data_IF_774837621601
#
_entry.id   IF_774837621601
#
_cell.length_a   1.000
_cell.length_b   1.000
_cell.length_c   1.000
_cell.angle_alpha   90.00
_cell.angle_beta   90.00
_cell.angle_gamma   90.00
#
_symmetry.space_group_name_H-M   'P 1'
#
loop_
_entity.id
_entity.type
_entity.pdbx_description
1 polymer ?
#
# COMPACT_ATOMS: atom_id res chain seq x y z
N UNK A 1 52.64 -13.40 -12.80
CA UNK A 1 51.63 -12.57 -13.59
C UNK A 1 50.30 -13.63 -13.66
N UNK A 2 50.68 -14.81 -14.09
CA UNK A 2 49.25 -15.20 -13.84
C UNK A 2 48.68 -16.15 -12.63
N UNK A 3 49.27 -16.03 -11.97
CA UNK A 3 48.58 -16.38 -10.41
C UNK A 3 48.10 -15.21 -9.79
N UNK A 4 48.35 -13.79 -10.19
CA UNK A 4 48.19 -13.06 -9.49
C UNK A 4 46.51 -12.45 -10.06
N UNK A 5 46.24 -13.09 -11.45
CA UNK A 5 45.34 -12.98 -11.65
C UNK A 5 43.74 -13.63 -11.86
N UNK A 6 44.63 -15.09 -11.30
CA UNK A 6 43.25 -15.93 -11.07
C UNK A 6 42.99 -15.52 -9.39
N UNK A 7 43.73 -14.97 -8.95
CA UNK A 7 43.38 -14.36 -7.17
C UNK A 7 42.52 -13.50 -7.19
N UNK A 8 42.21 -12.30 -7.99
CA UNK A 8 41.88 -11.47 -8.10
C UNK A 8 40.31 -11.96 -8.62
N UNK A 9 40.43 -12.76 -10.00
CA UNK A 9 38.81 -13.62 -10.29
C UNK A 9 38.18 -13.77 -9.10
N UNK A 10 39.37 -14.62 -8.57
CA UNK A 10 38.06 -15.50 -7.25
C UNK A 10 37.75 -14.27 -6.10
N UNK A 11 38.52 -13.34 -5.98
CA UNK A 11 38.28 -12.23 -5.05
C UNK A 11 36.63 -11.40 -5.90
N UNK A 12 36.86 -11.33 -6.57
CA UNK A 12 35.21 -10.69 -7.53
C UNK A 12 34.10 -11.44 -7.34
N UNK A 13 34.43 -13.11 -7.51
CA UNK A 13 33.40 -14.07 -7.21
C UNK A 13 32.95 -13.81 -5.64
N UNK A 14 33.61 -14.12 -5.01
CA UNK A 14 33.47 -13.51 -3.50
C UNK A 14 32.43 -12.49 -3.22
N UNK A 15 32.87 -11.48 -3.73
CA UNK A 15 32.26 -10.01 -3.15
C UNK A 15 30.98 -10.24 -4.44
N UNK A 16 30.63 -11.13 -5.11
CA UNK A 16 29.33 -11.21 -5.43
C UNK A 16 28.17 -12.13 -4.59
N UNK A 17 28.82 -12.90 -4.16
CA UNK A 17 27.84 -13.59 -3.08
C UNK A 17 27.33 -12.96 -1.97
N UNK A 18 26.92 -11.55 -1.82
CA UNK A 18 26.07 -11.13 -0.92
C UNK A 18 24.66 -11.79 -0.88
N UNK A 19 24.95 -12.46 0.69
CA UNK A 19 22.97 -13.14 0.72
C UNK A 19 22.18 -12.24 0.57
N UNK A 20 21.47 -11.49 -0.83
CA UNK A 20 20.65 -11.01 -1.11
C UNK A 20 19.42 -12.12 -0.86
N UNK A 21 19.18 -12.67 0.81
CA UNK A 21 17.84 -12.79 1.33
C UNK A 21 17.18 -11.67 0.80
N UNK A 22 16.12 -11.72 0.31
CA UNK A 22 15.07 -10.20 0.31
C UNK A 22 14.81 -10.33 1.67
N UNK A 23 14.48 -8.49 1.70
CA UNK A 23 14.56 -8.27 3.21
C UNK A 23 13.03 -8.53 3.57
N UNK A 24 13.29 -9.31 4.94
CA UNK A 24 12.17 -10.29 5.47
C UNK A 24 10.20 -8.99 5.01
N UNK A 25 9.75 -9.64 4.83
CA UNK A 25 8.77 -8.18 4.56
C UNK A 25 8.24 -7.47 6.17
N UNK A 26 8.43 -6.29 6.22
CA UNK A 26 8.07 -5.22 7.07
C UNK A 26 6.71 -4.75 6.75
N UNK A 27 6.20 -4.65 7.83
CA UNK A 27 5.09 -3.94 7.63
C UNK A 27 4.74 -2.55 7.03
N UNK A 28 5.90 -1.23 7.58
CA UNK A 28 5.84 -0.54 6.98
C UNK A 28 6.63 -0.37 5.61
N UNK A 29 6.97 -1.57 5.26
CA UNK A 29 7.43 -1.38 3.41
C UNK A 29 6.19 -1.47 2.96
N UNK A 30 6.40 -0.31 1.50
CA UNK A 30 5.43 -0.63 0.58
C UNK A 30 4.51 -1.41 0.29
N UNK A 31 3.75 -1.73 0.28
CA UNK A 31 3.12 -3.53 -0.54
C UNK A 31 3.62 -3.99 -1.92
N UNK A 32 3.65 -2.55 -2.73
CA UNK A 32 4.12 -2.88 -4.58
C UNK A 32 5.26 -2.76 -4.49
N UNK A 33 6.12 -2.31 -3.60
CA UNK A 33 7.60 -2.57 -3.94
C UNK A 33 8.39 -4.16 -4.27
N UNK A 34 7.96 -4.78 -3.30
CA UNK A 34 8.19 -5.96 -3.17
C UNK A 34 7.16 -7.22 -3.69
N UNK A 35 5.98 -6.95 -4.07
CA UNK A 35 4.99 -7.62 -4.18
C UNK A 35 4.79 -7.34 -6.11
N UNK A 36 4.34 -8.73 -6.75
CA UNK A 36 4.12 -8.84 -7.86
C UNK A 36 2.35 -8.94 -7.67
N UNK A 37 1.45 -8.16 -8.59
CA UNK A 37 0.07 -8.51 -8.58
C UNK A 37 -0.14 -9.43 -9.96
N UNK A 38 -1.13 -10.20 -8.92
CA UNK A 38 -2.20 -11.43 -10.19
C UNK A 38 -3.00 -11.01 -10.44
N UNK A 39 -3.73 -11.75 -11.15
CA UNK A 39 -5.14 -11.71 -11.26
C UNK A 39 -5.97 -11.59 -10.12
N UNK A 40 -6.60 -10.07 -10.17
CA UNK A 40 -8.06 -10.16 -9.16
C UNK A 40 -9.50 -10.49 -9.28
N UNK A 41 -9.96 -10.91 -8.59
CA UNK A 41 -11.21 -11.50 -8.74
C UNK A 41 -12.48 -10.40 -7.93
N UNK A 42 -13.70 -10.86 -8.18
CA UNK A 42 -14.90 -10.07 -7.65
C UNK A 42 -15.33 -10.94 -6.38
N UNK A 43 -15.33 -10.71 -5.55
CA UNK A 43 -15.85 -11.06 -4.20
C UNK A 43 -17.41 -10.55 -3.33
N UNK A 44 -17.61 -11.31 -2.50
CA UNK A 44 -19.11 -10.45 -2.10
C UNK A 44 -18.57 -10.96 -0.85
N UNK A 45 -18.94 -9.75 0.51
CA UNK A 45 -18.90 -9.62 1.66
C UNK A 45 -20.02 -10.24 1.98
N UNK A 46 -20.39 -10.78 2.68
CA UNK A 46 -21.85 -11.31 3.26
C UNK A 46 -21.76 -10.72 4.86
N UNK A 47 -20.47 -10.98 5.42
CA UNK A 47 -20.60 -10.23 6.62
C UNK A 47 -19.61 -9.57 7.39
N UNK A 48 -20.12 -8.84 8.17
CA UNK A 48 -19.13 -7.99 8.80
C UNK A 48 -19.48 -7.90 10.21
N UNK A 49 -18.47 -8.35 11.36
CA UNK A 49 -18.81 -8.85 12.60
C UNK A 49 -17.41 -8.52 13.39
N UNK A 50 -18.19 -7.75 14.73
CA UNK A 50 -17.33 -6.85 15.76
C UNK A 50 -17.50 -7.55 16.75
N UNK A 51 -16.12 -8.04 17.20
CA UNK A 51 -15.97 -8.53 18.37
C UNK A 51 -15.79 -7.95 19.52
N UNK A 52 -16.15 -8.27 20.87
CA UNK A 52 -15.54 -7.17 22.46
C UNK A 52 -14.11 -7.27 22.75
N UNK A 53 -13.03 -8.22 21.97
CA UNK A 53 -11.83 -7.77 21.85
C UNK A 53 -11.36 -6.70 21.28
N UNK A 54 -12.16 -6.25 20.11
CA UNK A 54 -11.94 -5.37 19.23
C UNK A 54 -11.11 -5.85 17.97
N UNK A 55 -11.60 -7.19 17.97
CA UNK A 55 -11.50 -7.33 16.15
C UNK A 55 -12.49 -7.21 15.29
N UNK A 56 -12.53 -7.30 14.11
CA UNK A 56 -13.54 -6.94 13.03
C UNK A 56 -13.30 -8.34 12.60
N UNK A 57 -14.22 -9.06 11.67
CA UNK A 57 -14.24 -9.93 10.74
C UNK A 57 -14.89 -9.92 9.34
N UNK A 58 -14.05 -9.72 8.06
CA UNK A 58 -15.26 -9.39 7.39
C UNK A 58 -15.57 -10.84 6.60
N UNK A 59 -16.54 -11.36 6.09
CA UNK A 59 -16.82 -12.97 5.73
C UNK A 59 -16.82 -12.62 4.76
N UNK A 60 -16.21 -13.43 3.89
CA UNK A 60 -16.95 -13.18 2.22
C UNK A 60 -16.95 -14.13 1.72
N UNK A 61 -17.59 -14.90 0.56
CA UNK A 61 -17.89 -15.91 -0.25
C UNK A 61 -16.58 -16.99 -0.24
N UNK A 62 -15.42 -16.18 -0.50
CA UNK A 62 -14.06 -17.15 -0.79
C UNK A 62 -13.29 -17.16 0.60
N UNK A 63 -13.02 -16.35 1.29
CA UNK A 63 -12.16 -16.03 2.42
C UNK A 63 -12.91 -15.10 3.73
N UNK A 64 -12.43 -15.34 4.47
CA UNK A 64 -12.51 -14.18 5.90
C UNK A 64 -11.53 -14.20 5.79
N UNK A 65 -11.76 -12.32 6.36
CA UNK A 65 -10.22 -11.32 7.08
C UNK A 65 -10.72 -10.97 8.31
N UNK A 66 -9.31 -11.00 9.23
CA UNK A 66 -9.17 -10.28 10.60
C UNK A 66 -9.06 -9.15 10.01
N UNK A 67 -9.11 -8.10 10.93
CA UNK A 67 -8.64 -7.06 11.51
C UNK A 67 -8.74 -7.01 13.04
N UNK A 68 -7.66 -6.33 13.54
CA UNK A 68 -6.77 -6.64 15.28
C UNK A 68 -6.68 -5.07 15.92
N UNK A 69 -6.40 -4.51 16.55
CA UNK A 69 -6.21 -3.58 17.46
C UNK A 69 -6.70 -2.05 16.87
N UNK A 70 -5.81 -1.46 16.34
CA UNK A 70 -5.90 -0.52 15.46
C UNK A 70 -6.47 -0.52 14.26
N UNK A 71 -6.39 -1.17 13.73
CA UNK A 71 -6.91 -1.60 12.06
C UNK A 71 -8.20 -1.98 12.11
N UNK A 72 -8.15 -2.13 13.04
CA UNK A 72 -10.08 -2.91 13.34
C UNK A 72 -10.85 -1.69 13.51
N UNK A 73 -10.26 -0.51 14.06
CA UNK A 73 -10.81 0.68 14.30
C UNK A 73 -11.16 1.61 13.11
N UNK A 74 -10.72 1.64 12.01
CA UNK A 74 -10.78 2.33 10.80
C UNK A 74 -12.02 1.72 10.33
N UNK A 75 -12.45 0.44 10.38
CA UNK A 75 -13.46 0.35 9.82
C UNK A 75 -15.23 0.72 10.98
N UNK A 76 -14.66 1.53 11.75
CA UNK A 76 -15.89 1.77 12.66
C UNK A 76 -17.01 2.78 11.47
N UNK A 77 -16.28 3.39 10.45
CA UNK A 77 -17.63 3.70 10.03
C UNK A 77 -18.78 2.95 8.98
N UNK A 78 -18.59 1.72 9.13
CA UNK A 78 -19.23 0.39 8.41
C UNK A 78 -19.76 0.11 9.56
N UNK A 79 -19.85 0.24 10.49
CA UNK A 79 -20.64 -0.04 11.46
C UNK A 79 -22.28 1.29 12.07
N UNK A 80 -22.20 2.11 10.91
CA UNK A 80 -23.00 3.28 11.72
C UNK A 80 -24.22 2.78 10.97
N UNK A 81 -25.41 2.36 12.31
CA UNK A 81 -26.37 2.00 11.71
C UNK A 81 -27.66 3.00 11.37
N UNK A 82 -26.81 4.33 11.30
CA UNK A 82 -27.61 5.80 10.66
C UNK A 82 -27.84 5.64 9.03
N UNK A 83 -27.00 5.48 8.43
CA UNK A 83 -26.69 4.95 7.15
C UNK A 83 -26.06 4.13 6.26
N UNK A 84 -25.94 2.88 7.11
CA UNK A 84 -25.73 1.51 6.83
C UNK A 84 -26.69 0.75 6.26
N UNK A 85 -27.74 0.38 7.32
CA UNK A 85 -28.85 0.31 6.02
C UNK A 85 -29.70 0.69 4.39
N UNK A 86 -29.20 2.02 4.55
CA UNK A 86 -29.60 2.75 3.14
C UNK A 86 -28.73 2.90 2.07
N UNK A 87 -27.43 2.58 3.04
CA UNK A 87 -26.01 2.43 2.20
C UNK A 87 -26.32 1.00 1.44
N UNK A 88 -26.71 -0.32 1.80
CA UNK A 88 -26.61 -1.38 1.49
C UNK A 88 -27.79 -1.37 0.31
N UNK A 89 -28.98 -0.92 0.21
CA UNK A 89 -30.23 -0.87 0.04
C UNK A 89 -30.13 0.00 -1.74
N UNK A 90 -29.04 1.08 -1.50
CA UNK A 90 -28.86 2.19 -2.73
C UNK A 90 -27.49 2.07 -2.76
N UNK A 91 -25.80 0.86 -2.71
CA UNK A 91 -25.26 0.78 -3.22
C UNK A 91 -25.30 0.52 -4.44
N UNK A 92 -24.56 1.95 -4.98
CA UNK A 92 -24.27 1.64 -6.26
C UNK A 92 -22.99 3.34 -7.20
N UNK A 93 -22.40 2.42 -8.08
CA UNK A 93 -21.46 3.43 -8.31
C UNK A 93 -21.98 4.46 -9.49
N UNK A 94 -21.73 6.00 -8.66
CA UNK A 94 -22.77 7.55 -9.00
C UNK A 94 -23.72 7.92 -8.08
N UNK A 95 -24.35 6.66 -7.33
CA UNK A 95 -25.34 7.09 -6.17
C UNK A 95 -24.81 8.14 -5.09
N UNK A 96 -25.86 8.60 -4.21
CA UNK A 96 -25.82 9.20 -3.17
C UNK A 96 -24.81 8.65 -2.02
N UNK A 97 -25.19 6.66 -2.19
CA UNK A 97 -24.93 5.66 -0.79
C UNK A 97 -23.56 5.11 -2.25
N UNK A 98 -22.75 4.94 -1.71
CA UNK A 98 -21.31 4.30 -2.23
C UNK A 98 -20.63 3.35 -1.42
N UNK A 99 -20.61 2.21 -1.62
CA UNK A 99 -19.29 1.31 -0.76
C UNK A 99 -18.62 0.50 -2.01
N UNK A 100 -17.13 1.13 -2.12
CA UNK A 100 -16.25 0.04 -2.73
C UNK A 100 -15.33 -0.55 -1.55
N UNK A 101 -15.03 -1.90 -1.71
CA UNK A 101 -14.44 -2.33 -0.46
C UNK A 101 -13.37 -3.27 -1.97
N UNK A 102 -11.75 -3.04 -1.28
CA UNK A 102 -10.76 -3.19 -2.14
C UNK A 102 -9.62 -4.17 -1.03
N UNK A 103 -9.38 -5.42 -1.39
CA UNK A 103 -8.49 -5.96 -0.74
C UNK A 103 -7.52 -6.25 -1.39
N UNK A 104 -6.05 -6.21 -1.50
CA UNK A 104 -4.88 -6.98 -1.44
C UNK A 104 -4.22 -7.86 -0.46
N UNK A 105 -4.34 -9.19 -1.27
CA UNK A 105 -3.90 -10.80 -0.21
C UNK A 105 -2.47 -10.91 -0.78
N UNK A 106 -1.91 -11.12 0.18
CA UNK A 106 -0.48 -12.11 0.18
C UNK A 106 -1.12 -13.54 0.88
N UNK A 107 -1.88 -14.60 0.15
CA UNK A 107 -1.92 -15.92 0.56
C UNK A 107 -0.69 -16.58 1.12
N UNK A 108 0.16 -16.05 1.09
CA UNK A 108 1.64 -16.79 1.25
C UNK A 108 1.88 -17.05 2.36
N UNK A 109 1.81 -15.50 3.00
CA UNK A 109 1.98 -14.85 4.01
C UNK A 109 0.39 -14.90 5.24
N UNK A 110 -0.58 -15.25 4.64
CA UNK A 110 -2.27 -14.62 5.07
C UNK A 110 -2.05 -13.57 5.24
N UNK A 111 -1.28 -12.43 4.92
CA UNK A 111 -1.92 -10.87 4.77
C UNK A 111 -2.65 -10.67 4.17
N UNK A 112 -3.51 -9.37 4.38
CA UNK A 112 -4.44 -8.40 3.41
C UNK A 112 -3.98 -6.86 4.28
N UNK A 113 -4.73 -6.53 3.10
CA UNK A 113 -4.62 -4.81 2.97
C UNK A 113 -5.74 -4.55 2.59
N UNK A 114 -6.74 -4.11 3.51
CA UNK A 114 -7.86 -3.48 2.98
C UNK A 114 -8.03 -1.93 2.64
N UNK A 115 -8.58 -1.38 1.86
CA UNK A 115 -9.24 -0.35 1.68
C UNK A 115 -10.68 0.26 0.87
N UNK A 116 -10.86 1.29 1.40
CA UNK A 116 -11.98 1.29 0.95
C UNK A 116 -12.66 2.74 0.62
N UNK A 117 -13.08 2.71 -0.12
CA UNK A 117 -14.37 4.31 -0.66
C UNK A 117 -15.81 4.57 0.20
N UNK A 118 -16.30 5.20 0.90
CA UNK A 118 -17.08 5.65 1.51
C UNK A 118 -17.75 6.63 0.84
N UNK A 119 -19.16 7.11 0.44
CA UNK A 119 -19.73 7.83 -0.44
C UNK A 119 -20.98 7.90 0.97
N UNK A 120 -21.46 9.26 0.82
CA UNK A 120 -22.44 9.82 1.90
C UNK A 120 -22.97 11.20 1.29
N UNK A 121 -24.33 11.08 1.50
CA UNK A 121 -25.08 12.50 1.92
C UNK A 121 -24.32 13.38 3.08
N UNK A 122 -24.34 14.72 2.82
CA UNK A 122 -23.50 15.77 3.66
C UNK A 122 -24.15 15.17 5.24
N UNK A 123 -25.40 15.20 5.78
CA UNK A 123 -25.99 15.04 6.98
C UNK A 123 -25.33 13.97 7.37
N UNK A 124 -24.78 13.32 7.29
CA UNK A 124 -23.74 12.49 8.18
C UNK A 124 -22.67 13.04 8.60
N UNK A 125 -22.40 13.90 8.40
CA UNK A 125 -21.12 14.28 8.60
C UNK A 125 -20.44 14.25 10.27
N UNK A 126 -21.45 14.76 10.69
CA UNK A 126 -21.27 14.17 12.24
C UNK A 126 -21.17 12.67 12.53
N UNK A 127 -21.98 11.54 12.02
CA UNK A 127 -21.77 10.49 12.94
C UNK A 127 -20.14 10.15 11.69
N UNK A 128 -19.85 10.40 10.42
CA UNK A 128 -18.53 10.34 10.36
C UNK A 128 -17.44 10.58 11.16
N UNK A 129 -17.53 11.80 11.46
CA UNK A 129 -16.84 12.09 12.59
C UNK A 129 -16.68 11.79 13.80
N UNK A 130 -17.53 11.76 14.04
CA UNK A 130 -17.63 10.57 15.80
C UNK A 130 -16.80 9.36 15.58
N UNK A 131 -17.17 8.45 14.03
CA UNK A 131 -16.80 7.54 13.84
C UNK A 131 -15.34 6.94 14.01
N UNK A 132 -14.50 8.08 13.79
CA UNK A 132 -12.95 8.68 13.22
C UNK A 132 -12.18 9.44 14.02
N UNK A 133 -13.17 9.44 15.26
CA UNK A 133 -12.80 10.72 16.51
C UNK A 133 -11.27 10.23 17.13
N UNK A 134 -10.36 10.47 17.11
CA UNK A 134 -9.27 9.81 18.03
C UNK A 134 -8.36 8.89 17.18
N UNK A 135 -8.25 8.69 15.98
CA UNK A 135 -7.70 7.21 15.37
C UNK A 135 -6.61 8.56 14.37
N UNK A 136 -5.79 8.21 14.17
CA UNK A 136 -4.52 9.00 13.57
C UNK A 136 -5.16 8.67 12.05
N UNK A 137 -4.65 9.74 11.14
CA UNK A 137 -5.30 10.15 9.46
C UNK A 137 -4.93 9.38 8.84
N UNK A 138 -5.47 8.31 8.37
CA UNK A 138 -5.31 7.29 7.13
C UNK A 138 -6.45 7.14 6.33
N UNK A 139 -6.88 8.41 5.91
CA UNK A 139 -8.12 8.77 5.05
C UNK A 139 -7.77 9.82 4.09
N UNK A 140 -8.77 10.27 3.03
CA UNK A 140 -8.65 11.62 2.64
C UNK A 140 -10.15 11.50 2.35
N UNK A 141 -10.55 12.86 2.29
CA UNK A 141 -11.82 13.25 2.68
C UNK A 141 -12.04 14.04 1.98
N UNK A 142 -13.54 14.43 1.06
CA UNK A 142 -13.70 14.99 0.01
C UNK A 142 -15.61 15.53 0.32
N UNK A 143 -15.40 16.94 0.46
CA UNK A 143 -16.96 17.73 0.38
C UNK A 143 -17.12 17.48 -1.60
N UNK A 144 -18.14 17.49 -1.62
CA UNK A 144 -18.15 17.22 -3.58
C UNK A 144 -16.77 16.50 -3.75
N UNK A 145 -15.99 17.83 -4.61
CA UNK A 145 -14.81 17.67 -5.28
C UNK A 145 -13.40 18.44 -4.23
N UNK A 146 -14.33 19.26 -3.35
CA UNK A 146 -13.37 19.47 -2.36
C UNK A 146 -12.67 18.78 -1.47
N UNK A 147 -10.95 19.22 -1.78
CA UNK A 147 -10.39 18.16 -0.59
C UNK A 147 -9.75 18.34 1.01
N UNK A 148 -10.84 18.21 1.63
CA UNK A 148 -10.20 18.57 3.16
C UNK A 148 -9.13 18.20 3.85
N UNK A 149 -8.59 19.30 4.18
CA UNK A 149 -7.52 19.12 4.97
C UNK A 149 -7.18 18.59 6.90
N UNK A 150 -8.45 19.34 7.41
CA UNK A 150 -8.64 19.07 8.66
C UNK A 150 -10.02 18.45 8.86
N UNK A 151 -10.49 17.39 8.23
CA UNK A 151 -11.84 17.02 8.28
C UNK A 151 -12.48 17.06 9.85
N UNK A 152 -11.92 17.48 11.03
CA UNK A 152 -12.64 17.64 11.85
C UNK A 152 -13.12 19.28 12.25
N UNK A 153 -12.44 20.02 11.95
CA UNK A 153 -12.67 21.69 12.21
C UNK A 153 -13.55 22.15 10.81
N UNK A 154 -12.40 21.42 9.71
CA UNK A 154 -12.97 22.56 8.44
C UNK A 154 -14.10 22.26 7.94
N UNK A 155 -14.84 22.91 8.21
CA UNK A 155 -16.05 23.41 7.26
C UNK A 155 -16.29 23.27 6.05
N UNK A 156 -18.24 23.14 5.74
CA UNK A 156 -18.59 22.98 4.22
C UNK A 156 -18.49 24.05 3.42
N UNK A 157 -18.53 25.20 4.49
CA UNK A 157 -18.85 26.34 3.89
C UNK A 157 -17.04 26.93 3.52
N UNK A 158 -16.26 26.65 3.95
CA UNK A 158 -14.94 27.04 3.43
C UNK A 158 -14.13 26.44 2.25
N UNK A 159 -14.84 25.46 1.67
CA UNK A 159 -14.59 25.28 0.71
C UNK A 159 -14.80 26.12 -0.99
N UNK A 160 -13.61 27.07 -1.24
CA UNK A 160 -13.58 27.90 -2.53
C UNK A 160 -14.28 27.76 -3.61
N UNK A 161 -14.74 26.58 -4.24
CA UNK A 161 -16.21 26.47 -5.30
C UNK A 161 -17.42 26.43 -4.16
N UNK A 162 -17.51 28.21 -4.81
CA UNK A 162 -19.81 28.08 -4.25
C UNK A 162 -20.63 26.85 -4.29
N UNK A 163 -19.99 26.10 -4.73
CA UNK A 163 -21.09 24.99 -4.89
C UNK A 163 -21.68 24.55 -3.91
N UNK A 164 -23.16 24.19 -3.66
CA UNK A 164 -23.93 23.93 -2.10
C UNK A 164 -22.86 22.16 -2.25
N UNK A 165 -22.26 21.78 -0.86
CA UNK A 165 -21.93 20.73 -0.78
C UNK A 165 -22.81 19.77 0.07
N UNK A 166 -23.25 18.49 -1.13
CA UNK A 166 -24.53 17.60 -0.68
C UNK A 166 -23.47 16.38 -0.22
N UNK A 167 -22.27 16.25 -0.62
CA UNK A 167 -21.89 14.84 -0.79
C UNK A 167 -20.46 14.82 0.10
N UNK A 168 -20.59 13.68 0.94
CA UNK A 168 -18.68 13.53 1.84
C UNK A 168 -18.63 11.94 0.70
N UNK A 169 -17.46 12.01 0.79
CA UNK A 169 -16.12 10.86 -0.19
C UNK A 169 -15.05 10.46 0.93
N UNK A 170 -15.18 9.63 1.63
CA UNK A 170 -14.36 9.83 2.67
C UNK A 170 -13.23 8.07 1.84
N UNK A 171 -12.03 8.47 1.51
CA UNK A 171 -10.80 7.48 1.15
C UNK A 171 -10.14 6.89 2.42
N UNK A 172 -10.35 5.58 2.35
CA UNK A 172 -9.61 4.96 3.55
C UNK A 172 -8.45 3.88 3.06
N UNK A 173 -7.21 4.53 3.38
CA UNK A 173 -6.17 3.37 2.84
C UNK A 173 -6.18 3.47 1.69
N UNK A 174 -5.88 4.55 1.22
CA UNK A 174 -5.86 4.49 -0.80
C UNK A 174 -4.14 4.85 -0.65
N UNK A 175 -2.91 5.46 -0.25
CA UNK A 175 -1.90 5.38 -0.05
C UNK A 175 -1.43 4.61 0.91
N UNK A 176 0.20 3.43 0.41
CA UNK A 176 0.48 2.96 1.04
C UNK A 176 0.92 3.60 2.43
N UNK A 177 1.00 4.45 2.64
CA UNK A 177 1.56 5.32 4.41
C UNK A 177 0.04 4.94 5.07
N UNK A 178 -0.96 4.56 4.27
CA UNK A 178 -2.14 4.87 4.97
C UNK A 178 -2.89 3.05 5.23
N UNK A 179 -2.13 2.83 5.13
CA UNK A 179 -2.57 0.62 5.09
C UNK A 179 -3.40 0.33 6.65
N UNK A 180 -4.58 0.20 6.28
CA UNK A 180 -5.58 -0.80 6.81
C UNK A 180 -4.48 -2.31 6.83
N UNK A 181 -4.12 -2.88 7.88
CA UNK A 181 -3.36 -4.44 7.84
C UNK A 181 -4.89 -5.48 8.39
N UNK A 182 -4.86 -6.43 8.04
CA UNK A 182 -5.34 -7.71 8.62
C UNK A 182 -4.75 -9.21 8.27
N UNK A 183 -5.53 -9.63 8.49
CA UNK A 183 -5.00 -11.52 8.09
C UNK A 183 -5.69 -12.32 7.86
N UNK A 184 -5.74 -12.86 5.91
CA UNK A 184 -6.86 -14.29 6.15
C UNK A 184 -6.79 -15.19 7.17
N UNK A 185 -8.01 -15.28 7.49
CA UNK A 185 -8.48 -16.44 8.60
C UNK A 185 -9.09 -17.72 7.81
N UNK A 186 -8.82 -18.78 8.66
CA UNK A 186 -10.40 -20.04 8.49
C UNK A 186 -10.97 -20.11 9.64
N UNK A 187 -12.69 -19.69 9.67
CA UNK A 187 -13.48 -19.56 10.94
C UNK A 187 -13.55 -21.23 11.08
N UNK A 188 -13.75 -21.41 12.09
CA UNK A 188 -14.19 -22.98 12.18
C UNK A 188 -15.58 -22.88 12.65
N UNK A 189 -16.35 -21.80 12.61
CA UNK A 189 -17.64 -21.85 13.22
C UNK A 189 -18.51 -20.75 12.15
N UNK A 190 -17.60 -20.67 10.93
CA UNK A 190 -18.11 -19.84 9.90
C UNK A 190 -19.68 -19.34 9.90
N UNK A 191 -20.12 -20.43 9.98
CA UNK A 191 -21.46 -20.61 8.91
C UNK A 191 -22.63 -20.04 10.21
N UNK A 192 -22.25 -20.57 11.48
CA UNK A 192 -22.83 -19.86 12.56
C UNK A 192 -22.82 -18.51 12.85
N UNK A 193 -21.86 -17.78 12.77
CA UNK A 193 -21.81 -16.39 12.54
C UNK A 193 -22.30 -15.75 11.62
N UNK A 194 -22.29 -16.39 10.16
CA UNK A 194 -23.18 -15.53 9.50
C UNK A 194 -24.83 -15.94 9.26
N UNK A 195 -25.04 -16.89 10.02
CA UNK A 195 -26.63 -17.14 10.37
C UNK A 195 -26.72 -16.04 11.37
N UNK A 196 -26.09 -15.59 12.27
CA UNK A 196 -26.35 -14.43 12.77
C UNK A 196 -26.33 -13.03 12.92
N UNK A 197 -25.17 -12.56 11.89
CA UNK A 197 -24.81 -11.35 11.46
C UNK A 197 -24.19 -11.14 9.71
N UNK A 198 -25.31 -12.30 8.86
CA UNK A 198 -24.80 -12.15 7.32
C UNK A 198 -26.01 -10.69 7.20
N UNK A 199 -25.35 -9.81 6.85
CA UNK A 199 -25.87 -8.78 5.58
C UNK A 199 -27.07 -8.81 4.83
N UNK A 200 -27.93 -8.38 5.14
CA UNK A 200 -28.87 -8.56 4.33
C UNK A 200 -28.73 -7.94 2.76
N UNK A 201 -28.40 -7.15 2.38
CA UNK A 201 -27.26 -7.61 0.95
C UNK A 201 -26.11 -7.46 1.38
N UNK A 202 -25.28 -8.50 0.55
CA UNK A 202 -23.80 -8.72 0.05
C UNK A 202 -23.41 -7.43 0.05
N UNK A 203 -22.12 -6.84 0.08
CA UNK A 203 -21.38 -6.10 -0.53
C UNK A 203 -19.97 -6.09 -1.73
N UNK A 204 -20.49 -6.29 -2.73
CA UNK A 204 -19.65 -6.40 -4.03
C UNK A 204 -18.13 -5.96 -3.43
N UNK A 205 -17.01 -6.63 -3.79
CA UNK A 205 -15.82 -6.14 -3.29
C UNK A 205 -14.80 -6.69 -4.41
N UNK A 206 -13.50 -6.19 -4.33
CA UNK A 206 -12.84 -6.34 -5.22
C UNK A 206 -11.10 -6.96 -4.56
N UNK A 207 -10.54 -8.33 -4.50
CA UNK A 207 -9.48 -8.87 -4.62
C UNK A 207 -8.65 -8.94 -5.73
N UNK A 208 -7.58 -8.61 -4.59
CA UNK A 208 -6.42 -8.31 -5.61
C UNK A 208 -5.57 -9.58 -4.79
N UNK A 209 -4.81 -10.15 -5.74
CA UNK A 209 -3.80 -11.51 -5.13
C UNK A 209 -2.70 -10.50 -5.46
N UNK A 210 -1.91 -10.74 -4.64
CA UNK A 210 0.09 -10.35 -4.60
C UNK A 210 0.36 -11.79 -4.12
N UNK A 211 1.76 -11.92 -5.01
CA UNK A 211 3.09 -12.53 -4.57
C UNK A 211 4.30 -11.82 -4.35
N UNK A 212 5.20 -12.41 -3.06
CA UNK A 212 6.90 -12.00 -3.47
C UNK A 212 7.23 -11.64 -5.09
N UNK A 213 7.59 -10.79 -5.19
CA UNK A 213 9.07 -11.12 -6.31
C UNK A 213 9.65 -11.62 -6.00
N UNK A 214 10.13 -12.24 -7.57
CA UNK A 214 11.37 -13.08 -7.36
C UNK A 214 12.80 -12.03 -7.44
N UNK A 215 13.82 -12.64 -7.21
CA UNK A 215 15.08 -12.27 -7.32
C UNK A 215 15.22 -11.78 -8.70
N UNK A 216 14.28 -12.32 -9.66
CA UNK A 216 15.10 -12.23 -11.03
C UNK A 216 14.46 -11.21 -11.56
N UNK A 217 12.96 -11.16 -11.12
CA UNK A 217 11.61 -9.91 -10.89
C UNK A 217 12.43 -8.65 -11.00
N UNK A 218 13.14 -8.60 -9.34
CA UNK A 218 13.50 -7.14 -8.76
C UNK A 218 15.09 -6.71 -9.99
N UNK A 219 15.65 -7.37 -9.75
CA UNK A 219 16.36 -7.26 -11.09
C UNK A 219 16.36 -6.53 -12.09
N UNK A 220 15.23 -7.22 -12.93
CA UNK A 220 15.12 -6.88 -14.06
C UNK A 220 14.39 -5.81 -13.72
N UNK A 221 13.52 -5.05 -12.66
CA UNK A 221 13.09 -3.79 -12.63
C UNK A 221 13.55 -2.88 -12.00
N UNK A 222 14.87 -3.08 -11.79
CA UNK A 222 16.25 -2.49 -11.73
C UNK A 222 16.88 -1.94 -12.41
N UNK A 223 16.87 -2.76 -13.32
CA UNK A 223 17.65 -2.34 -14.93
C UNK A 223 16.94 -1.80 -15.98
N UNK A 224 15.67 -1.98 -15.58
CA UNK A 224 14.44 -0.99 -16.32
C UNK A 224 14.63 0.18 -15.70
N UNK A 225 14.60 0.49 -14.65
CA UNK A 225 14.95 1.99 -13.64
C UNK A 225 16.40 2.74 -14.48
N UNK A 226 17.71 1.56 -13.99
CA UNK A 226 18.18 2.30 -14.49
C UNK A 226 18.33 2.40 -15.79
N UNK A 227 18.02 2.02 -17.00
CA UNK A 227 17.45 2.34 -18.57
C UNK A 227 16.58 3.58 -18.43
N UNK A 228 16.04 3.34 -17.52
CA UNK A 228 15.12 4.90 -17.81
C UNK A 228 15.84 6.53 -17.51
N UNK A 229 16.43 5.92 -16.60
CA UNK A 229 17.40 7.48 -15.67
C UNK A 229 18.59 7.39 -16.68
N UNK A 230 19.09 6.43 -17.54
CA UNK A 230 19.95 6.76 -18.62
C UNK A 230 19.47 7.32 -20.01
N UNK A 231 18.33 6.67 -19.83
CA UNK A 231 17.72 7.23 -21.21
C UNK A 231 16.90 9.00 -21.02
N UNK A 232 16.71 9.31 -19.57
CA UNK A 232 16.05 11.02 -19.67
C UNK A 232 17.49 11.35 -19.01
N UNK A 233 18.65 11.05 -18.89
CA UNK A 233 20.03 11.85 -18.57
C UNK A 233 20.21 11.89 -20.45
N UNK A 234 20.07 11.15 -20.92
CA UNK A 234 21.02 11.24 -21.98
C UNK A 234 20.34 12.11 -23.03
N UNK A 235 18.88 13.09 -22.43
CA UNK A 235 18.12 13.92 -23.45
C UNK A 235 18.43 15.36 -22.59
N UNK A 236 19.03 14.80 -21.43
CA UNK A 236 19.59 16.23 -20.85
C UNK A 236 20.97 16.80 -20.84
N UNK A 237 22.23 15.90 -21.85
CA UNK A 237 23.43 16.16 -22.26
C UNK A 237 24.07 14.51 -22.32
N UNK A 238 24.63 14.69 -23.18
CA UNK A 238 25.80 13.58 -23.26
C UNK A 238 26.70 13.23 -22.29
N UNK A 239 27.04 14.27 -22.13
CA UNK A 239 28.53 14.32 -20.68
C UNK A 239 27.87 13.41 -19.38
N UNK A 240 26.44 13.57 -19.32
CA UNK A 240 26.09 13.01 -18.11
C UNK A 240 26.03 11.55 -18.33
N UNK A 241 25.65 10.62 -18.85
CA UNK A 241 25.33 9.51 -19.30
C UNK A 241 26.34 8.66 -19.47
N UNK A 242 27.61 9.75 -19.86
CA UNK A 242 29.23 8.68 -19.55
C UNK A 242 29.36 8.39 -18.27
N UNK A 243 29.09 9.26 -17.45
CA UNK A 243 29.82 9.13 -15.97
C UNK A 243 28.58 8.31 -15.41
N UNK A 244 27.22 7.69 -15.11
CA UNK A 244 26.31 7.00 -14.67
C UNK A 244 27.28 5.51 -15.35
N UNK A 245 27.36 5.00 -16.56
CA UNK A 245 27.63 4.04 -17.20
C UNK A 245 29.13 3.88 -16.64
N UNK A 246 29.92 4.33 -16.16
CA UNK A 246 31.49 4.24 -16.06
C UNK A 246 31.73 4.33 -13.92
N UNK A 247 30.86 5.40 -13.64
CA UNK A 247 31.18 5.38 -12.07
C UNK A 247 31.29 3.63 -11.95
N UNK A 248 30.79 3.04 -11.34
CA UNK A 248 31.24 1.44 -11.20
C UNK A 248 32.48 1.20 -11.59
N UNK A 249 32.85 1.19 -12.92
CA UNK A 249 34.16 0.92 -13.08
C UNK A 249 35.11 1.50 -12.96
N UNK A 250 35.10 3.34 -12.49
CA UNK A 250 36.16 4.23 -12.43
C UNK A 250 36.43 4.25 -11.32
N UNK A 251 35.13 4.44 -10.50
CA UNK A 251 35.29 4.69 -8.91
C UNK A 251 36.59 3.36 -8.13
N UNK A 252 36.54 2.55 -8.23
CA UNK A 252 37.54 1.67 -7.61
C UNK A 252 38.69 2.39 -8.31
N UNK A 253 39.17 2.50 -9.57
CA UNK A 253 40.15 2.78 -10.00
C UNK A 253 40.93 4.44 -9.21
N UNK A 254 39.84 5.21 -9.26
CA UNK A 254 40.27 6.69 -9.07
C UNK A 254 40.72 7.19 -7.62
N UNK A 255 40.27 5.90 -6.70
CA UNK A 255 40.49 6.07 -5.14
C UNK A 255 42.04 5.30 -4.70
N UNK A 256 42.63 4.88 -5.98
CA UNK A 256 43.89 4.18 -5.89
C UNK A 256 45.27 4.77 -6.19
N UNK A 257 45.09 5.96 -7.09
CA UNK A 257 46.23 6.45 -8.27
C UNK A 257 46.39 7.72 -7.18
N UNK A 258 47.24 7.83 -5.96
CA UNK A 258 47.89 8.66 -5.51
C UNK A 258 49.17 8.47 -5.97
N UNK A 259 50.14 9.48 -6.62
CA UNK A 259 50.82 9.74 -8.12
C UNK A 259 51.94 9.74 -6.87
N UNK A 260 52.57 8.85 -6.44
CA UNK A 260 53.56 8.79 -5.23
C UNK A 260 54.45 9.78 -5.10
N UNK A 261 54.59 10.93 -4.01
CA UNK A 261 55.61 11.39 -3.53
C UNK A 261 56.89 10.39 -2.81
N UNK A 262 57.62 11.06 -4.22
CA UNK A 262 58.77 10.75 -3.46
C UNK A 262 59.51 11.28 -2.89
N UNK A 263 60.57 10.21 -2.06
CA UNK A 263 61.73 10.56 -0.89
C UNK A 263 62.13 12.17 -1.36
N UNK A 264 61.90 12.89 -0.38
CA UNK A 264 62.66 14.33 -0.23
C UNK A 264 64.04 14.02 0.62
N UNK A 265 64.88 14.01 -0.11
CA UNK A 265 66.43 14.30 0.39
C UNK A 265 66.39 15.40 0.84
N UNK A 266 66.72 15.31 2.51
CA UNK A 266 67.23 16.21 3.04
C UNK A 266 68.52 16.07 2.54
N UNK A 267 69.75 17.39 2.55
CA UNK A 267 70.52 17.71 2.69
C UNK A 267 70.47 18.66 4.13
#
# INVERSE_FOLDING_TARGET
>A
MKKFISLLCLLVLAACSSNNTPPAYDSTTPFYEYMTRLEGEEILIRGIVKTPDNKTYLLSDTEDYELSGIDALYLQPLFQPEYMTKLLKSNRRGGEFYLALSFNADRSNNLVKVNYKLKLPMKYLDTLRQSLKGLEQRWEVFYNDCRISDFFHQEPSECKDNKPKTQITLYMGKEDKQIINGRIVKLNNRDEILKKSSLSIPIPAYLNNYRLKTDEEIRSEKWHEIKREIRESTKQGAETALIIITAPIWLPMAIGWEPGRGPSRRK
#
